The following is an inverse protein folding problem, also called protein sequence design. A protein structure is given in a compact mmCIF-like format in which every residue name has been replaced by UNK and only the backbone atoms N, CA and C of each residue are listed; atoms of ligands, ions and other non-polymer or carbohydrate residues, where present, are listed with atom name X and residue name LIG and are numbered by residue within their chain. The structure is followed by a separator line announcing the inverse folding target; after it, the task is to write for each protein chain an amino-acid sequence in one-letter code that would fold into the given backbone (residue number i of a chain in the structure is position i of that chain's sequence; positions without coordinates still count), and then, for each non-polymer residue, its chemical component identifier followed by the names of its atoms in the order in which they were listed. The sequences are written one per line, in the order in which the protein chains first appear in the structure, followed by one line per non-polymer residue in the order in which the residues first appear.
data_IF_374530544933
#
_entry.id   IF_374530544933
#
_cell.length_a   1.000
_cell.length_b   1.000
_cell.length_c   1.000
_cell.angle_alpha   90.00
_cell.angle_beta   90.00
_cell.angle_gamma   90.00
#
_symmetry.space_group_name_H-M   'P 1'
#
loop_
_entity.id
_entity.type
_entity.pdbx_description
1 polymer ?
#
# COMPACT_ATOMS: atom_id res chain seq x y z
N UNK A 1 17.21 1.27 12.26
CA UNK A 1 18.03 1.91 12.31
C UNK A 1 19.68 1.28 12.11
N UNK A 2 20.18 1.60 11.43
CA UNK A 2 21.90 0.83 11.87
C UNK A 2 22.07 1.14 12.23
N UNK A 3 23.82 0.71 12.85
CA UNK A 3 24.81 1.94 13.24
C UNK A 3 25.46 2.79 12.45
N UNK A 4 25.66 2.35 11.37
CA UNK A 4 26.27 3.38 10.56
C UNK A 4 25.56 4.68 9.94
N UNK A 5 23.85 4.23 10.00
CA UNK A 5 22.66 5.61 10.33
C UNK A 5 23.00 6.24 11.28
N UNK A 6 22.98 5.66 12.40
CA UNK A 6 23.22 6.26 13.77
C UNK A 6 24.66 7.25 14.20
N UNK A 7 25.73 6.80 13.40
CA UNK A 7 27.02 7.10 13.42
C UNK A 7 27.03 8.65 12.83
N UNK A 8 26.09 8.35 11.58
CA UNK A 8 26.75 9.27 10.32
C UNK A 8 25.39 10.47 10.37
N UNK A 9 24.37 10.19 11.39
CA UNK A 9 22.98 10.81 12.04
C UNK A 9 23.08 11.38 13.54
N UNK A 10 22.28 10.81 14.01
CA UNK A 10 22.24 11.14 15.40
C UNK A 10 23.56 11.50 16.73
N UNK A 11 24.29 10.46 16.30
CA UNK A 11 25.38 10.70 17.21
C UNK A 11 26.65 12.14 16.61
N UNK A 12 25.85 12.85 15.49
CA UNK A 12 26.48 13.74 15.82
C UNK A 12 26.00 15.58 15.53
N UNK A 13 24.85 15.23 16.38
CA UNK A 13 23.63 16.19 16.15
C UNK A 13 23.68 17.08 17.24
N UNK A 14 24.69 16.53 18.26
CA UNK A 14 24.79 16.91 20.00
C UNK A 14 23.41 16.84 20.35
N UNK A 15 22.59 16.41 20.56
CA UNK A 15 21.37 15.63 20.99
C UNK A 15 21.61 15.04 21.87
N UNK A 16 22.74 14.18 22.12
CA UNK A 16 22.29 12.80 22.78
C UNK A 16 23.73 13.61 23.95
N UNK A 17 23.77 13.00 25.33
CA UNK A 17 24.82 13.27 26.03
C UNK A 17 26.16 12.13 26.13
N UNK A 18 27.41 12.55 26.13
CA UNK A 18 28.07 11.64 25.67
C UNK A 18 28.09 9.89 26.55
N UNK A 19 27.58 10.20 27.90
CA UNK A 19 26.95 8.48 28.04
C UNK A 19 26.15 7.98 27.09
N UNK A 20 24.64 8.53 26.82
CA UNK A 20 24.42 8.35 26.08
C UNK A 20 24.67 7.45 24.39
N UNK A 21 25.14 8.04 24.32
CA UNK A 21 26.10 8.22 22.56
C UNK A 21 27.14 6.92 22.79
N UNK A 22 27.65 6.23 24.04
CA UNK A 22 28.45 5.65 24.46
C UNK A 22 26.91 4.11 24.81
N UNK A 23 26.32 4.26 25.49
CA UNK A 23 25.19 3.54 25.57
C UNK A 23 24.74 3.07 24.31
N UNK A 24 23.94 3.80 23.57
CA UNK A 24 23.53 3.22 22.07
C UNK A 24 24.64 2.78 21.50
N UNK A 25 25.90 3.30 21.23
CA UNK A 25 26.53 2.13 20.76
C UNK A 25 27.25 0.69 20.96
N UNK A 26 26.88 0.60 22.35
CA UNK A 26 26.90 -0.83 23.05
C UNK A 26 25.92 -1.51 22.67
N UNK A 27 24.99 -0.87 22.75
CA UNK A 27 23.42 -1.25 22.57
C UNK A 27 23.43 -2.42 20.76
N UNK A 28 24.03 -1.14 20.16
CA UNK A 28 24.43 -1.82 19.04
C UNK A 28 25.64 -3.01 18.78
N UNK A 29 26.44 -3.22 19.15
CA UNK A 29 28.05 -3.85 18.98
C UNK A 29 28.06 -5.10 20.57
N UNK A 30 27.69 -4.48 21.60
CA UNK A 30 28.22 -4.73 22.90
C UNK A 30 27.13 -6.47 22.75
N UNK A 31 27.94 -8.02 23.46
CA UNK A 31 27.30 -9.27 23.57
C UNK A 31 26.57 -8.75 25.11
N UNK A 32 26.85 -7.88 25.79
CA UNK A 32 26.27 -7.68 27.22
C UNK A 32 25.34 -5.98 27.11
N UNK A 33 24.68 -6.24 26.23
CA UNK A 33 23.69 -4.83 26.01
C UNK A 33 23.29 -3.71 27.43
N UNK A 34 23.78 -3.03 27.58
CA UNK A 34 23.11 -1.53 28.52
C UNK A 34 22.04 -1.56 28.31
N UNK A 35 21.13 -0.84 29.54
CA UNK A 35 19.95 -0.47 29.41
C UNK A 35 19.70 0.87 29.29
N UNK A 36 18.97 0.73 27.96
CA UNK A 36 18.82 2.35 27.84
C UNK A 36 17.45 2.46 28.00
N UNK A 37 17.76 4.15 28.36
CA UNK A 37 16.63 4.47 28.80
C UNK A 37 15.52 5.38 27.56
N UNK A 38 15.70 4.59 26.42
CA UNK A 38 14.84 4.72 25.18
C UNK A 38 14.00 3.50 24.35
N UNK A 39 12.89 3.42 23.89
CA UNK A 39 12.08 2.19 23.19
C UNK A 39 13.47 1.61 22.50
N UNK A 40 13.97 0.53 23.40
CA UNK A 40 14.76 -0.97 22.23
C UNK A 40 13.95 -1.29 21.27
N UNK A 41 12.48 -1.84 21.58
CA UNK A 41 11.82 -2.45 20.96
C UNK A 41 11.07 -1.91 19.66
N UNK A 42 11.64 -2.60 18.48
CA UNK A 42 11.12 -2.08 17.16
C UNK A 42 9.42 -1.61 16.97
N UNK A 43 9.83 -0.53 16.64
CA UNK A 43 8.14 0.12 16.55
C UNK A 43 7.05 -0.97 15.79
N UNK A 44 6.17 -1.93 16.18
CA UNK A 44 5.07 -2.33 15.26
C UNK A 44 4.73 -1.98 14.02
N UNK A 45 4.74 -0.95 13.98
CA UNK A 45 4.36 0.52 12.65
C UNK A 45 2.84 -0.23 12.61
N UNK A 46 2.53 0.55 11.26
CA UNK A 46 0.78 0.13 11.23
C UNK A 46 0.96 -1.03 10.23
N UNK A 47 0.14 -1.69 10.70
CA UNK A 47 -0.35 -2.65 9.77
C UNK A 47 -1.34 -2.75 8.38
N UNK A 48 -0.56 -2.79 7.24
CA UNK A 48 -1.55 -2.67 6.20
C UNK A 48 -2.21 -3.02 5.95
N UNK A 49 -3.54 -2.04 5.33
CA UNK A 49 -5.02 -2.91 5.01
C UNK A 49 -5.08 -2.52 3.27
N UNK A 50 -6.03 -4.03 2.82
CA UNK A 50 -6.14 -3.99 1.58
C UNK A 50 -7.29 -3.99 1.43
N UNK A 51 -7.95 -2.49 0.71
CA UNK A 51 -9.13 -1.98 0.15
C UNK A 51 -9.67 -3.43 -1.25
N UNK A 52 -10.21 -4.65 -1.26
CA UNK A 52 -10.19 -4.96 -2.47
C UNK A 52 -11.78 -4.60 -3.03
N UNK A 53 -11.47 -4.17 -4.63
CA UNK A 53 -13.21 -3.79 -4.93
C UNK A 53 -13.59 -4.41 -6.17
N UNK A 54 -13.19 -5.55 -6.46
CA UNK A 54 -14.17 -7.16 -7.27
C UNK A 54 -14.83 -8.13 -6.13
N UNK A 55 -15.76 -8.62 -6.89
CA UNK A 55 -16.38 -9.76 -6.15
C UNK A 55 -15.34 -10.84 -7.09
N UNK A 56 -15.24 -10.75 -8.18
CA UNK A 56 -15.00 -11.84 -9.19
C UNK A 56 -13.65 -11.10 -10.05
N UNK A 57 -13.04 -12.51 -10.30
CA UNK A 57 -11.84 -11.76 -11.61
C UNK A 57 -11.78 -13.28 -12.76
N UNK A 58 -12.47 -14.33 -12.65
CA UNK A 58 -12.34 -15.54 -13.34
C UNK A 58 -13.90 -15.73 -14.23
N UNK A 59 -13.88 -15.36 -15.29
CA UNK A 59 -14.75 -15.58 -16.23
C UNK A 59 -14.41 -16.26 -17.38
N UNK A 60 -15.12 -17.34 -18.33
CA UNK A 60 -14.21 -17.91 -19.54
C UNK A 60 -13.06 -17.77 -19.98
N UNK A 61 -13.01 -16.47 -20.42
CA UNK A 61 -12.11 -15.79 -21.50
C UNK A 61 -10.97 -14.55 -20.74
N UNK A 62 -10.53 -14.09 -20.02
CA UNK A 62 -9.60 -13.22 -20.45
C UNK A 62 -9.01 -12.48 -21.12
N UNK A 63 -9.54 -10.89 -21.20
CA UNK A 63 -9.37 -10.24 -22.35
C UNK A 63 -8.61 -8.40 -21.73
N UNK A 64 -7.87 -8.28 -20.87
CA UNK A 64 -7.39 -7.80 -20.71
C UNK A 64 -5.91 -7.47 -21.55
N UNK A 65 -5.74 -6.33 -22.28
CA UNK A 65 -4.14 -5.97 -22.61
C UNK A 65 -4.31 -4.87 -22.37
N UNK A 66 -2.75 -5.19 -22.39
CA UNK A 66 -1.79 -3.38 -22.16
C UNK A 66 -1.18 -3.12 -23.56
N UNK A 67 -1.26 -1.65 -24.35
CA UNK A 67 -0.93 -1.60 -25.15
C UNK A 67 -0.32 0.36 -25.26
N UNK A 68 0.15 0.64 -23.52
CA UNK A 68 -0.15 1.65 -23.49
C UNK A 68 -0.92 2.62 -23.10
N UNK A 69 -1.83 1.98 -22.39
CA UNK A 69 -3.25 2.95 -22.62
C UNK A 69 -3.15 2.75 -20.33
N UNK A 70 -4.08 4.13 -20.20
CA UNK A 70 -4.14 3.80 -18.69
C UNK A 70 -5.44 3.54 -18.30
N UNK A 71 -5.09 2.30 -16.85
CA UNK A 71 -6.03 2.19 -16.29
C UNK A 71 -6.26 3.06 -15.31
N UNK A 72 -7.54 3.71 -14.44
CA UNK A 72 -7.81 4.57 -13.81
C UNK A 72 -8.79 4.76 -12.94
N UNK A 73 -9.24 5.07 -12.08
CA UNK A 73 -10.22 4.52 -10.91
C UNK A 73 -10.28 5.82 -9.83
N UNK A 74 -11.17 6.69 -9.88
CA UNK A 74 -11.41 7.63 -8.75
C UNK A 74 -11.81 6.87 -7.24
N UNK A 75 -11.21 7.42 -6.49
CA UNK A 75 -11.47 7.08 -4.81
C UNK A 75 -12.08 8.00 -4.09
N UNK A 76 -12.55 8.14 -2.91
CA UNK A 76 -12.88 9.35 -1.72
C UNK A 76 -12.62 8.18 -0.71
N UNK A 77 -12.73 8.71 0.30
CA UNK A 77 -12.64 7.91 2.04
C UNK A 77 -13.18 8.81 2.80
N UNK A 78 -13.56 8.16 4.06
CA UNK A 78 -14.76 9.06 5.23
C UNK A 78 -13.91 9.10 6.01
N UNK A 79 -12.51 8.61 6.13
CA UNK A 79 -11.41 8.86 7.23
C UNK A 79 -10.27 9.15 6.71
N UNK A 80 -9.27 9.91 7.12
CA UNK A 80 -7.82 9.92 6.86
C UNK A 80 -7.05 8.68 6.97
N UNK A 81 -6.31 8.75 5.50
CA UNK A 81 -5.43 6.91 5.59
C UNK A 81 -4.28 7.69 4.94
N UNK A 82 -3.58 6.71 4.68
CA UNK A 82 -1.96 6.87 4.04
C UNK A 82 -1.93 5.74 2.93
N UNK A 83 -2.17 5.96 1.60
CA UNK A 83 -2.15 5.07 0.58
C UNK A 83 -0.62 4.62 0.11
N UNK A 84 -0.71 3.28 0.45
CA UNK A 84 1.34 3.13 0.50
C UNK A 84 1.18 2.53 -1.48
N UNK A 85 0.02 2.00 -2.06
CA UNK A 85 0.44 1.41 -3.11
C UNK A 85 -0.97 0.51 -3.56
N UNK A 86 -0.60 0.05 -4.67
CA UNK A 86 -1.69 -0.83 -5.78
C UNK A 86 -1.71 -2.29 -5.80
N UNK A 87 -2.68 -3.14 -5.31
CA UNK A 87 -2.22 -4.22 -5.97
C UNK A 87 -2.98 -4.41 -7.36
N UNK A 88 -2.07 -5.70 -8.38
CA UNK A 88 -2.45 -5.26 -9.83
C UNK A 88 -2.95 -6.51 -10.18
N UNK A 89 -3.52 -6.88 -11.36
CA UNK A 89 -3.94 -8.31 -11.72
C UNK A 89 -2.63 -8.35 -12.58
N UNK A 90 -1.48 -9.82 -12.64
CA UNK A 90 -1.00 -10.18 -13.16
C UNK A 90 -1.58 -11.23 -14.71
N UNK A 91 -0.84 -11.85 -15.30
CA UNK A 91 -0.85 -12.38 -16.30
C UNK A 91 -2.18 -14.06 -15.77
N UNK A 92 -3.08 -14.19 -17.19
CA UNK A 92 -3.93 -15.60 -16.83
C UNK A 92 -3.43 -16.52 -17.83
N UNK A 93 -2.52 -16.17 -18.81
CA UNK A 93 -1.58 -17.37 -19.36
C UNK A 93 -0.23 -18.17 -19.16
N UNK A 94 0.34 -17.69 -17.72
CA UNK A 94 1.57 -17.94 -16.86
C UNK A 94 2.11 -16.83 -16.41
N UNK A 95 3.33 -17.29 -16.11
CA UNK A 95 4.54 -16.76 -15.32
C UNK A 95 4.85 -15.47 -16.36
N UNK A 96 4.62 -14.07 -15.99
CA UNK A 96 5.43 -13.37 -16.94
C UNK A 96 5.40 -12.23 -16.01
N UNK A 97 6.22 -10.96 -16.42
CA UNK A 97 6.92 -10.19 -15.79
C UNK A 97 6.14 -8.60 -16.73
N UNK A 98 5.43 -7.70 -15.79
CA UNK A 98 4.87 -6.45 -16.35
C UNK A 98 5.94 -5.24 -15.66
N UNK A 99 6.01 -4.33 -16.57
CA UNK A 99 6.34 -3.14 -16.36
C UNK A 99 5.65 -1.95 -16.46
N UNK A 100 5.22 -1.40 -15.05
CA UNK A 100 4.25 -0.50 -14.49
C UNK A 100 4.39 0.75 -14.07
N UNK A 101 3.84 2.01 -14.93
CA UNK A 101 4.19 3.23 -13.86
C UNK A 101 2.58 3.68 -13.21
N UNK A 102 2.88 3.46 -11.92
CA UNK A 102 2.02 3.88 -11.05
C UNK A 102 1.45 5.14 -10.94
N UNK A 103 0.11 6.06 -10.72
CA UNK A 103 0.13 7.02 -10.13
C UNK A 103 -0.55 7.51 -9.16
N UNK A 104 -0.48 8.34 -8.01
CA UNK A 104 -1.95 8.78 -7.45
C UNK A 104 -1.82 10.03 -7.63
N UNK A 105 -3.40 10.89 -7.87
CA UNK A 105 -2.97 12.05 -8.26
C UNK A 105 -4.39 12.64 -7.58
N UNK A 106 -4.49 13.90 -7.55
CA UNK A 106 -5.47 14.69 -6.78
C UNK A 106 -5.51 16.06 -7.72
N UNK A 107 -7.09 16.48 -8.06
CA UNK A 107 -6.88 17.54 -9.15
C UNK A 107 -6.11 17.91 -10.62
N UNK A 108 -5.79 16.76 -11.20
CA UNK A 108 -5.04 16.72 -11.79
C UNK A 108 -3.65 16.83 -12.10
N UNK A 109 -3.10 16.70 -10.42
CA UNK A 109 -1.89 16.88 -9.84
C UNK A 109 -1.41 15.73 -9.60
N UNK A 110 -0.18 15.42 -9.80
CA UNK A 110 0.27 13.97 -9.46
C UNK A 110 1.32 14.17 -8.18
N UNK A 111 1.05 13.62 -6.93
CA UNK A 111 1.08 13.71 -5.55
C UNK A 111 2.35 12.27 -4.99
N UNK A 112 2.05 11.61 -6.18
CA UNK A 112 3.57 10.45 -6.09
C UNK A 112 3.12 9.34 -7.41
N UNK A 113 4.13 9.44 -8.34
CA UNK A 113 4.65 8.12 -9.22
C UNK A 113 5.54 6.73 -8.60
N UNK A 114 5.62 5.94 -9.37
CA UNK A 114 6.51 5.12 -9.64
C UNK A 114 7.02 4.15 -10.57
N UNK A 115 7.70 3.93 -11.42
CA UNK A 115 8.08 3.05 -12.57
C UNK A 115 8.60 2.33 -11.96
N UNK A 116 7.97 0.68 -11.82
CA UNK A 116 8.40 -0.27 -11.25
C UNK A 116 8.05 -1.94 -12.08
N UNK A 117 8.40 -2.77 -11.56
CA UNK A 117 8.18 -3.89 -12.22
C UNK A 117 8.02 -4.70 -11.28
N UNK A 118 6.56 -6.03 -11.80
CA UNK A 118 6.29 -6.96 -10.72
C UNK A 118 6.14 -8.16 -11.68
N UNK A 119 6.72 -9.34 -11.12
CA UNK A 119 6.34 -10.82 -11.29
C UNK A 119 4.77 -11.31 -11.31
N UNK A 120 4.02 -11.83 -12.38
CA UNK A 120 2.85 -12.48 -12.22
C UNK A 120 3.49 -13.45 -12.57
N UNK A 121 2.21 -14.87 -11.37
CA UNK A 121 3.23 -16.30 -11.42
C UNK A 121 2.21 -16.80 -12.45
N UNK A 122 1.12 -16.09 -12.70
CA UNK A 122 -0.41 -16.60 -13.45
C UNK A 122 -1.06 -17.33 -13.16
N UNK A 123 -1.32 -16.82 -11.38
CA UNK A 123 -2.56 -17.18 -10.95
C UNK A 123 -3.44 -15.77 -11.16
N UNK A 124 -4.60 -15.83 -10.42
CA UNK A 124 -5.30 -14.65 -9.99
C UNK A 124 -5.12 -13.93 -8.72
N UNK A 125 -4.79 -13.95 -8.42
CA UNK A 125 -4.03 -13.34 -7.39
C UNK A 125 -3.83 -12.16 -7.49
N UNK A 126 -3.44 -10.94 -6.94
CA UNK A 126 -3.30 -9.81 -7.03
C UNK A 126 -1.42 -9.39 -6.91
N UNK A 127 -0.98 -8.50 -7.00
CA UNK A 127 0.42 -8.34 -6.88
C UNK A 127 0.33 -7.16 -6.49
N UNK A 128 1.35 -6.70 -5.41
CA UNK A 128 1.52 -5.29 -4.75
C UNK A 128 2.72 -4.74 -5.49
N UNK A 129 2.54 -3.55 -5.49
CA UNK A 129 3.70 -2.10 -6.29
C UNK A 129 3.23 -1.12 -5.39
N UNK A 130 4.52 -0.45 -4.62
CA UNK A 130 4.28 0.49 -3.65
C UNK A 130 4.97 1.76 -4.54
N UNK A 131 4.60 2.79 -3.78
CA UNK A 131 5.03 4.31 -4.35
C UNK A 131 6.29 4.36 -2.84
N UNK A 132 7.15 5.70 -2.82
CA UNK A 132 8.65 5.61 -1.85
C UNK A 132 7.98 5.80 -0.53
N UNK A 133 7.13 6.81 -0.74
CA UNK A 133 6.65 7.43 0.99
C UNK A 133 4.76 6.93 0.63
N UNK A 134 4.47 6.72 1.80
CA UNK A 134 2.93 6.52 1.98
C UNK A 134 2.33 8.44 1.93
N UNK A 135 1.42 8.26 1.20
CA UNK A 135 0.55 9.60 1.21
C UNK A 135 -0.64 9.53 1.54
N UNK A 136 -0.65 10.54 2.08
CA UNK A 136 -1.95 11.24 3.15
C UNK A 136 -3.19 11.47 2.12
N UNK A 137 -4.21 10.76 2.54
CA UNK A 137 -5.59 11.31 2.10
C UNK A 137 -6.33 11.28 3.10
N UNK A 138 -7.01 12.44 2.26
CA UNK A 138 -7.87 13.70 3.46
C UNK A 138 -9.61 12.94 2.80
N UNK A 139 -9.82 13.02 3.67
CA UNK A 139 -11.55 12.92 3.96
C UNK A 139 -12.44 13.20 2.80
N UNK A 140 -13.41 12.85 2.16
CA UNK A 140 -14.12 13.24 1.29
C UNK A 140 -13.51 14.26 0.43
N UNK A 141 -12.32 13.98 -0.30
CA UNK A 141 -11.48 14.21 -1.61
C UNK A 141 -11.37 13.21 -2.52
N UNK A 142 -11.81 13.71 -3.11
CA UNK A 142 -11.75 12.57 -4.83
C UNK A 142 -9.69 12.89 -4.97
N UNK A 143 -9.54 11.27 -5.03
CA UNK A 143 -7.99 11.26 -5.69
C UNK A 143 -8.56 9.96 -7.21
N UNK A 144 -7.28 9.86 -7.98
CA UNK A 144 -7.16 9.28 -9.08
C UNK A 144 -6.20 8.43 -9.04
N UNK A 145 -6.33 7.19 -8.92
CA UNK A 145 -5.24 5.70 -8.85
C UNK A 145 -5.16 5.94 -10.08
N UNK A 146 -3.96 5.63 -10.73
CA UNK A 146 -3.87 5.13 -12.15
C UNK A 146 -2.52 4.41 -12.39
N UNK A 147 -2.39 3.13 -13.28
CA UNK A 147 -1.56 2.15 -13.59
C UNK A 147 -1.51 2.43 -15.33
N UNK A 148 -0.79 2.31 -15.87
CA UNK A 148 0.26 1.94 -16.98
C UNK A 148 0.98 0.71 -17.07
N UNK A 149 0.23 -0.14 -17.34
CA UNK A 149 1.16 -1.28 -17.64
C UNK A 149 1.57 -1.89 -18.78
N UNK A 150 2.76 -2.19 -18.86
CA UNK A 150 3.22 -3.06 -20.14
C UNK A 150 4.03 -4.36 -19.84
N UNK A 151 3.28 -4.95 -21.10
CA UNK A 151 3.23 -6.51 -20.61
C UNK A 151 2.65 -7.28 -22.31
N UNK A 152 3.44 -8.50 -22.48
CA UNK A 152 3.17 -9.62 -23.92
C UNK A 152 1.55 -10.03 -23.39
N UNK A 153 1.38 -10.47 -22.20
CA UNK A 153 0.06 -11.68 -22.12
C UNK A 153 -0.86 -10.85 -21.25
N UNK A 154 -2.01 -11.71 -21.91
CA UNK A 154 -3.36 -11.46 -21.13
C UNK A 154 -3.28 -11.72 -19.84
N UNK A 155 -4.38 -10.63 -18.92
CA UNK A 155 -3.93 -10.11 -17.67
C UNK A 155 -5.37 -10.62 -17.23
N UNK A 156 -5.78 -11.10 -16.07
CA UNK A 156 -7.11 -10.90 -15.38
C UNK A 156 -7.46 -9.74 -14.87
N UNK A 157 -8.77 -9.52 -15.15
CA UNK A 157 -9.39 -8.29 -14.62
C UNK A 157 -10.75 -8.17 -13.63
N UNK A 158 -10.70 -7.48 -12.58
CA UNK A 158 -11.90 -7.82 -11.72
C UNK A 158 -12.81 -7.53 -12.82
N UNK A 159 -14.25 -7.89 -12.08
CA UNK A 159 -15.75 -7.92 -12.16
C UNK A 159 -16.50 -7.77 -10.74
N UNK A 160 -18.06 -7.74 -11.76
CA UNK A 160 -18.49 -7.38 -10.45
C UNK A 160 -18.35 -6.40 -9.57
N UNK A 161 -17.61 -5.22 -9.90
CA UNK A 161 -16.96 -4.07 -8.89
C UNK A 161 -17.88 -3.32 -8.08
N UNK A 162 -17.51 -3.28 -7.08
CA UNK A 162 -18.26 -2.24 -5.94
C UNK A 162 -18.05 -0.72 -5.93
N UNK A 163 -19.40 0.30 -5.93
CA UNK A 163 -19.04 1.71 -6.40
C UNK A 163 -18.95 1.94 -4.58
N UNK A 164 -19.32 0.98 -3.20
CA UNK A 164 -18.64 1.49 -1.78
C UNK A 164 -18.13 -0.05 -1.29
N UNK A 165 -16.64 0.58 -0.74
CA UNK A 165 -16.55 -1.17 0.09
C UNK A 165 -16.18 -0.45 1.60
N UNK A 166 -16.67 -1.36 2.72
CA UNK A 166 -16.34 -1.08 3.84
C UNK A 166 -15.29 -1.72 4.69
N UNK A 167 -14.26 -1.14 5.27
CA UNK A 167 -12.88 -2.04 5.72
C UNK A 167 -13.35 -1.56 7.19
N UNK A 168 -14.63 -1.72 7.68
CA UNK A 168 -14.57 -2.19 9.05
C UNK A 168 -14.14 -0.54 9.81
N UNK A 169 -13.36 0.13 9.59
CA UNK A 169 -13.25 1.21 9.86
C UNK A 169 -13.39 3.06 9.00
N UNK A 170 -12.80 2.09 7.99
CA UNK A 170 -12.81 3.43 6.72
C UNK A 170 -13.64 3.23 5.35
N UNK A 171 -14.38 3.64 4.80
CA UNK A 171 -15.45 3.72 3.96
C UNK A 171 -14.75 4.37 2.57
N UNK A 172 -14.40 3.23 1.37
CA UNK A 172 -13.74 3.22 0.34
C UNK A 172 -14.76 3.67 -0.93
N UNK A 173 -15.53 5.02 -1.39
CA UNK A 173 -15.97 5.20 -2.52
C UNK A 173 -15.32 5.15 -4.02
N UNK A 174 -15.62 4.39 -4.88
CA UNK A 174 -15.07 4.35 -6.25
C UNK A 174 -15.72 5.33 -7.35
N UNK A 175 -15.42 5.87 -8.16
CA UNK A 175 -16.05 6.30 -9.16
C UNK A 175 -15.52 6.41 -10.56
N UNK A 176 -16.04 5.95 -11.78
CA UNK A 176 -15.07 6.07 -13.20
C UNK A 176 -13.82 7.56 -12.76
N UNK A 177 -13.25 6.90 -13.70
CA UNK A 177 -11.68 8.09 -13.62
C UNK A 177 -12.24 8.60 -15.51
N UNK A 178 -12.06 9.87 -15.87
CA UNK A 178 -11.73 10.14 -17.18
C UNK A 178 -10.71 9.57 -18.42
N UNK A 179 -9.65 9.76 -17.06
CA UNK A 179 -8.01 9.83 -17.45
C UNK A 179 -8.22 7.78 -17.54
N UNK A 180 -9.21 7.05 -17.37
CA UNK A 180 -9.32 5.41 -17.71
C UNK A 180 -9.17 5.31 -19.45
N UNK A 181 -8.15 4.93 -20.30
CA UNK A 181 -8.44 4.91 -21.26
C UNK A 181 -8.27 3.37 -21.88
N UNK A 182 -8.31 2.25 -20.76
CA UNK A 182 -7.97 0.78 -21.36
C UNK A 182 -8.88 0.23 -20.56
N UNK A 183 -9.90 1.09 -19.95
CA UNK A 183 -11.44 0.33 -19.89
C UNK A 183 -11.59 0.14 -18.20
N UNK A 184 -10.57 -0.09 -17.58
CA UNK A 184 -10.81 0.30 -16.19
C UNK A 184 -12.48 1.47 -15.70
N UNK A 185 -13.28 1.28 -14.50
CA UNK A 185 -13.80 1.32 -14.50
C UNK A 185 -14.54 0.83 -13.05
N UNK A 186 -15.47 1.18 -12.16
CA UNK A 186 -16.46 0.95 -11.20
C UNK A 186 -16.75 -0.28 -11.41
N UNK A 187 -17.18 -1.02 -12.34
CA UNK A 187 -17.85 -2.76 -13.05
C UNK A 187 -16.71 -3.62 -13.26
N UNK A 188 -15.49 -3.06 -13.64
CA UNK A 188 -14.60 -3.88 -14.40
C UNK A 188 -12.96 -3.39 -14.59
N UNK A 189 -12.52 -4.07 -14.54
CA UNK A 189 -10.77 -3.90 -14.99
C UNK A 189 -9.94 -3.95 -13.71
N UNK A 190 -9.06 -2.93 -14.18
CA UNK A 190 -7.86 -3.06 -13.26
C UNK A 190 -7.52 -2.32 -11.72
N UNK A 191 -6.73 -2.35 -11.16
CA UNK A 191 -6.60 -1.77 -9.81
C UNK A 191 -7.46 -2.55 -8.76
N UNK A 192 -7.39 -3.62 -8.53
CA UNK A 192 -8.15 -4.18 -7.35
C UNK A 192 -7.84 -4.01 -6.16
N UNK A 193 -6.73 -3.21 -5.83
CA UNK A 193 -6.55 -2.99 -4.71
C UNK A 193 -6.15 -1.63 -4.24
N UNK A 194 -6.48 -0.86 -3.16
CA UNK A 194 -5.52 -0.05 -2.73
C UNK A 194 -5.11 -0.21 -1.22
N UNK A 195 -3.75 -0.21 -1.28
CA UNK A 195 -3.16 -0.92 -0.32
C UNK A 195 -2.81 0.63 0.71
N UNK A 196 -3.29 0.76 2.09
CA UNK A 196 -3.37 1.83 2.84
C UNK A 196 -3.03 1.57 4.58
N UNK A 197 -2.42 2.19 5.10
CA UNK A 197 -2.31 2.66 6.66
C UNK A 197 -3.83 3.46 6.86
N UNK A 198 -4.60 3.09 8.35
CA UNK A 198 -5.59 3.84 8.13
C UNK A 198 -5.85 3.82 9.69
N UNK A 199 -7.12 3.98 10.43
CA UNK A 199 -7.37 3.72 11.65
C UNK A 199 -8.06 2.11 11.70
N UNK A 200 -7.44 1.50 12.50
CA UNK A 200 -7.71 0.19 12.86
C UNK A 200 -8.72 -0.15 13.93
N UNK A 201 -9.65 -1.12 13.98
CA UNK A 201 -10.55 -1.74 14.61
C UNK A 201 -9.45 -2.01 16.21
N UNK A 202 -9.45 -1.25 17.34
CA UNK A 202 -8.49 -1.95 18.33
C UNK A 202 -9.23 -3.35 18.94
N UNK A 203 -8.69 -4.51 18.69
CA UNK A 203 -9.02 -5.77 19.49
C UNK A 203 -8.71 -5.85 20.62
N UNK A 204 -7.80 -4.90 21.44
CA UNK A 204 -7.55 -5.03 22.59
C UNK A 204 -8.85 -3.79 23.60
N UNK A 205 -9.52 -5.28 23.53
CA UNK A 205 -10.57 -5.03 25.35
C UNK A 205 -9.92 -5.51 26.43
N UNK A 206 -9.58 -4.77 27.25
CA UNK A 206 -8.97 -5.36 28.49
C UNK A 206 -9.98 -6.34 28.77
N UNK A 207 -10.21 -7.69 29.20
CA UNK A 207 -11.01 -8.87 29.16
C UNK A 207 -11.64 -8.11 31.02
N UNK A 208 -12.71 -8.04 31.29
CA UNK A 208 -13.19 -6.97 32.57
C UNK A 208 -13.46 -7.93 33.43
N UNK A 209 -13.32 -8.95 33.59
CA UNK A 209 -13.88 -10.34 34.15
C UNK A 209 -12.02 -11.04 34.73
N UNK A 210 -11.22 -10.54 34.71
CA UNK A 210 -9.69 -11.36 34.83
C UNK A 210 -9.95 -10.72 36.18
N UNK A 211 -10.92 -11.80 36.95
CA UNK A 211 -10.45 -11.46 38.80
C UNK A 211 -10.68 -13.23 39.51
N UNK A 212 -9.51 -13.28 39.78
CA UNK A 212 -9.32 -14.82 40.88
C UNK A 212 -9.20 -16.05 40.27
N UNK A 213 -8.18 -16.65 40.39
CA UNK A 213 -7.80 -17.36 40.89
C UNK A 213 -5.85 -17.63 41.35
#
# INVERSE_FOLDING_TARGET
MSLEEFANSAAQLGILTPQETIDIFLHFTAANKPQLSYPVKQRAGLKAQICHRFQSCAYRSNQWRYRGRCDSIQFCVDKRIFVVGFGLYGSSNGAADYNVKIELKRLGRVLAENNTKFFSDGSSNTFHVYFENPIQIEPECFYTASAILDGSELSYFGQEGLSEVYMGTVTFQFHCSSESTNGTGVQGGQIPELIYYGPTVNTSLPNPNASDD
#
